data_IF_699919968236
#
_entry.id   IF_699919968236
#
_cell.length_a   1.000
_cell.length_b   1.000
_cell.length_c   1.000
_cell.angle_alpha   90.00
_cell.angle_beta   90.00
_cell.angle_gamma   90.00
#
_symmetry.space_group_name_H-M   'P 1'
#
loop_
_entity.id
_entity.type
_entity.pdbx_description
1 polymer ?
#
# COMPACT_ATOMS: atom_id res chain seq x y z
N UNK A 1 19.82 -4.10 16.30
CA UNK A 1 19.73 -4.70 14.94
C UNK A 1 19.41 -6.19 14.86
N UNK A 2 18.21 -6.41 14.81
CA UNK A 2 17.62 -7.82 14.87
C UNK A 2 17.24 -8.01 13.46
N UNK A 3 17.83 -9.39 12.74
CA UNK A 3 17.26 -9.41 11.60
C UNK A 3 16.36 -10.07 11.79
N UNK A 4 15.18 -10.17 10.96
CA UNK A 4 13.90 -10.96 11.23
C UNK A 4 14.70 -12.53 10.64
N UNK A 5 13.67 -13.64 11.11
CA UNK A 5 13.85 -14.75 9.95
C UNK A 5 13.14 -15.03 8.75
N UNK A 6 14.16 -15.26 8.09
CA UNK A 6 13.64 -15.55 6.97
C UNK A 6 12.41 -16.67 6.73
N UNK A 7 11.14 -16.85 5.91
CA UNK A 7 10.33 -17.54 5.66
C UNK A 7 10.87 -18.67 5.19
N UNK A 8 10.29 -20.11 5.87
CA UNK A 8 10.96 -21.76 5.56
C UNK A 8 11.22 -21.64 3.97
N UNK A 9 12.38 -22.01 3.59
CA UNK A 9 12.25 -22.99 2.04
C UNK A 9 12.91 -21.76 1.05
N UNK A 10 13.10 -20.46 1.19
CA UNK A 10 13.28 -19.72 0.14
C UNK A 10 14.87 -18.81 0.77
N UNK A 11 15.92 -18.57 -0.37
CA UNK A 11 17.08 -18.02 -0.10
C UNK A 11 16.77 -16.51 0.21
N UNK A 12 16.94 -15.92 0.47
CA UNK A 12 17.01 -14.57 0.65
C UNK A 12 16.99 -13.76 -0.23
N UNK A 13 18.04 -13.87 -1.11
CA UNK A 13 18.92 -13.81 -2.16
C UNK A 13 17.31 -13.84 -3.27
N UNK A 14 17.07 -15.25 -3.16
CA UNK A 14 15.88 -15.75 -4.14
C UNK A 14 15.00 -14.53 -3.80
N UNK A 15 14.42 -14.16 -2.86
CA UNK A 15 13.28 -13.47 -2.03
C UNK A 15 13.43 -12.11 -2.54
N UNK A 16 14.43 -11.53 -2.56
CA UNK A 16 15.10 -10.08 -3.17
C UNK A 16 14.88 -10.26 -4.91
N UNK A 17 15.45 -11.42 -5.41
CA UNK A 17 15.38 -11.45 -6.84
C UNK A 17 14.27 -11.12 -7.23
N UNK A 18 12.94 -12.52 -6.56
CA UNK A 18 11.56 -12.15 -6.86
C UNK A 18 11.15 -11.03 -7.17
N UNK A 19 11.14 -10.21 -5.80
CA UNK A 19 10.98 -9.19 -5.73
C UNK A 19 11.08 -7.78 -6.70
N UNK A 20 12.31 -7.54 -6.85
CA UNK A 20 13.26 -6.85 -7.81
C UNK A 20 12.49 -7.09 -9.27
N UNK A 21 12.78 -8.41 -9.72
CA UNK A 21 12.02 -8.87 -11.48
C UNK A 21 10.33 -8.21 -10.86
N UNK A 22 9.68 -8.47 -10.07
CA UNK A 22 8.58 -8.10 -10.13
C UNK A 22 8.04 -6.66 -9.84
N UNK A 23 8.82 -5.74 -9.31
CA UNK A 23 8.98 -4.37 -8.97
C UNK A 23 9.06 -3.90 -10.70
N UNK A 24 9.92 -4.02 -11.25
CA UNK A 24 9.89 -3.87 -12.68
C UNK A 24 9.45 -4.37 -13.72
N UNK A 25 8.82 -5.67 -13.39
CA UNK A 25 7.19 -5.81 -14.58
C UNK A 25 6.32 -4.71 -14.12
N UNK A 26 5.76 -4.75 -12.72
CA UNK A 26 4.94 -3.75 -12.45
C UNK A 26 5.00 -2.01 -12.50
N UNK A 27 6.27 -1.81 -12.77
CA UNK A 27 6.49 -0.61 -13.06
C UNK A 27 6.26 0.03 -14.68
N UNK A 28 6.11 -0.74 -15.45
CA UNK A 28 6.34 -1.20 -17.03
C UNK A 28 4.86 -0.56 -17.12
N UNK A 29 3.50 -0.92 -16.10
CA UNK A 29 2.57 -1.20 -16.39
C UNK A 29 1.86 0.85 -15.50
N UNK A 30 2.81 1.48 -15.43
CA UNK A 30 2.59 2.93 -14.09
C UNK A 30 2.10 3.75 -15.78
N UNK A 31 1.17 4.43 -15.53
CA UNK A 31 0.58 5.66 -16.13
C UNK A 31 0.81 6.72 -15.73
N UNK A 32 1.64 7.68 -15.53
CA UNK A 32 2.43 9.11 -15.24
C UNK A 32 1.32 10.28 -15.39
N UNK A 33 0.59 9.76 -16.54
CA UNK A 33 -0.77 10.75 -16.80
C UNK A 33 -1.82 10.98 -16.14
N UNK A 34 -2.36 12.26 -16.15
CA UNK A 34 -3.73 12.11 -16.06
C UNK A 34 -4.81 11.39 -16.75
N UNK A 35 -5.56 10.16 -16.59
CA UNK A 35 -6.26 9.51 -17.20
C UNK A 35 -7.92 10.14 -17.24
N UNK A 36 -8.64 10.69 -15.84
CA UNK A 36 -9.36 11.18 -15.96
C UNK A 36 -9.84 12.43 -16.46
N UNK A 37 -11.50 12.90 -16.82
CA UNK A 37 -11.81 14.08 -16.45
C UNK A 37 -11.66 15.08 -15.44
N UNK A 38 -11.88 14.79 -14.73
CA UNK A 38 -11.65 15.56 -13.26
C UNK A 38 -10.35 15.89 -12.79
N UNK A 39 -9.47 14.83 -13.36
CA UNK A 39 -8.05 15.80 -12.90
C UNK A 39 -7.50 16.72 -13.54
N UNK A 40 -8.23 16.94 -15.12
CA UNK A 40 -7.85 18.21 -15.84
C UNK A 40 -8.40 19.35 -15.43
N UNK A 41 -8.91 19.38 -14.50
CA UNK A 41 -9.63 20.83 -13.54
C UNK A 41 -8.69 21.45 -12.64
N UNK A 42 -8.97 22.37 -12.58
CA UNK A 42 -7.77 22.86 -11.18
C UNK A 42 -8.48 22.57 -9.96
N UNK A 43 -9.89 22.44 -10.13
CA UNK A 43 -10.39 22.47 -8.79
C UNK A 43 -11.06 21.21 -8.78
N UNK A 44 -10.66 20.26 -9.60
CA UNK A 44 -11.06 19.35 -9.46
C UNK A 44 -12.68 18.52 -9.52
N UNK A 45 -12.99 19.28 -10.17
CA UNK A 45 -14.92 19.41 -10.94
C UNK A 45 -15.31 18.23 -10.86
N UNK A 46 -16.25 17.10 -10.37
CA UNK A 46 -15.93 15.93 -11.27
C UNK A 46 -15.86 15.01 -9.89
N UNK A 47 -14.61 15.29 -9.15
CA UNK A 47 -14.22 14.21 -8.16
C UNK A 47 -14.82 13.93 -6.90
N UNK A 48 -15.89 12.91 -6.57
CA UNK A 48 -16.58 13.37 -5.67
C UNK A 48 -16.55 12.76 -4.18
N UNK A 49 -15.42 11.64 -4.08
CA UNK A 49 -14.65 10.66 -3.41
C UNK A 49 -13.45 10.44 -3.45
N UNK A 50 -12.58 10.75 -2.11
CA UNK A 50 -11.55 10.41 -2.11
C UNK A 50 -11.17 9.30 -0.80
N UNK A 51 -10.31 8.55 -1.61
CA UNK A 51 -9.74 7.45 -0.62
C UNK A 51 -8.64 7.60 0.30
N UNK A 52 -8.35 7.07 1.26
CA UNK A 52 -7.02 6.94 2.36
C UNK A 52 -7.05 5.55 2.66
N UNK A 53 -5.55 5.02 2.47
CA UNK A 53 -5.01 3.94 3.26
C UNK A 53 -4.26 3.97 3.97
N UNK A 54 -4.36 3.35 5.25
CA UNK A 54 -2.95 3.00 6.43
C UNK A 54 -2.74 1.36 6.30
N UNK A 55 -1.41 1.03 6.80
CA UNK A 55 -0.67 0.13 7.86
C UNK A 55 0.18 0.31 8.94
N UNK A 56 -0.52 0.07 10.00
CA UNK A 56 0.15 0.24 11.09
C UNK A 56 0.28 -1.22 11.65
N UNK A 57 1.53 -1.31 12.18
CA UNK A 57 2.09 -2.38 12.68
C UNK A 57 2.02 -1.84 14.63
N UNK A 58 1.38 -3.06 15.21
CA UNK A 58 1.70 -2.67 16.60
C UNK A 58 2.99 -2.74 17.47
N UNK A 59 3.25 -1.99 18.38
CA UNK A 59 4.84 -2.23 18.94
C UNK A 59 5.27 -3.55 19.37
N UNK A 60 6.19 -4.15 18.64
CA UNK A 60 6.70 -5.87 19.02
C UNK A 60 6.02 -6.74 18.26
N UNK A 61 5.40 -6.64 17.01
CA UNK A 61 4.86 -7.23 16.36
C UNK A 61 4.67 -6.83 15.05
N UNK A 62 5.46 -7.95 14.50
CA UNK A 62 5.54 -7.60 13.05
C UNK A 62 5.23 -8.58 11.86
N UNK A 63 4.52 -9.57 12.77
CA UNK A 63 3.14 -10.42 11.70
C UNK A 63 2.18 -9.79 11.85
N UNK A 64 1.34 -9.43 12.53
CA UNK A 64 0.21 -8.36 12.06
C UNK A 64 0.44 -6.91 11.82
N UNK A 65 -0.85 -6.58 11.22
CA UNK A 65 -0.93 -5.01 11.19
C UNK A 65 -2.90 -4.16 11.30
N UNK A 66 -2.43 -3.33 10.96
CA UNK A 66 -4.08 -2.82 11.13
C UNK A 66 -4.07 -2.06 9.94
N UNK A 67 -4.93 -2.78 9.07
CA UNK A 67 -5.05 -1.88 7.37
C UNK A 67 -6.69 -0.88 8.10
N UNK A 68 -6.08 -0.01 7.72
CA UNK A 68 -7.67 1.29 7.77
C UNK A 68 -7.68 1.62 6.17
N UNK A 69 -9.10 1.35 5.79
CA UNK A 69 -9.47 2.10 4.79
C UNK A 69 -10.70 3.57 4.85
N UNK A 70 -10.35 3.94 4.49
CA UNK A 70 -11.66 5.50 4.83
C UNK A 70 -11.69 5.78 3.07
N UNK A 71 -13.09 6.17 2.98
CA UNK A 71 -13.78 7.28 1.40
C UNK A 71 -14.39 8.32 2.33
N UNK A 72 -13.47 9.60 1.83
CA UNK A 72 -14.38 10.70 2.03
C UNK A 72 -15.31 11.45 1.02
N UNK A 73 -16.01 12.25 1.24
CA UNK A 73 -16.63 12.96 0.34
C UNK A 73 -16.05 13.82 0.08
N UNK A 74 -15.70 14.88 -1.61
CA UNK A 74 -14.89 15.50 -1.75
C UNK A 74 -15.48 16.74 -2.18
N UNK A 75 -15.81 18.35 -2.04
CA UNK A 75 -14.75 18.63 -1.56
C UNK A 75 -14.72 18.58 -0.53
N UNK A 76 -15.83 18.56 0.59
CA UNK A 76 -16.05 18.78 2.09
C UNK A 76 -15.25 17.92 3.04
N UNK A 77 -14.27 16.60 2.68
CA UNK A 77 -13.43 15.37 3.20
C UNK A 77 -14.29 15.32 4.73
N UNK A 78 -15.75 14.79 4.52
CA UNK A 78 -16.50 13.84 5.25
C UNK A 78 -16.75 12.36 5.10
N UNK A 79 -16.51 11.85 6.24
CA UNK A 79 -16.06 10.50 6.04
C UNK A 79 -17.49 9.85 5.76
N UNK A 80 -17.61 9.41 4.47
CA UNK A 80 -18.36 8.47 3.59
C UNK A 80 -18.69 6.42 4.39
N UNK A 81 -17.11 6.01 4.90
CA UNK A 81 -16.63 4.53 5.05
C UNK A 81 -15.88 4.85 5.31
N UNK A 82 -15.26 4.37 6.81
CA UNK A 82 -14.88 3.38 7.60
C UNK A 82 -14.84 1.73 7.69
N UNK A 83 -13.20 1.37 7.07
CA UNK A 83 -13.02 0.04 7.81
C UNK A 83 -11.63 -0.38 8.52
N UNK A 84 -11.28 -0.81 9.49
CA UNK A 84 -10.17 -1.18 9.77
C UNK A 84 -9.99 -2.18 10.14
N UNK A 85 -9.21 -3.25 9.88
CA UNK A 85 -8.63 -4.32 10.24
C UNK A 85 -7.74 -4.58 10.53
N UNK A 86 -7.44 -5.71 11.84
CA UNK A 86 -6.04 -6.73 12.03
C UNK A 86 -6.10 -7.90 10.93
N UNK A 87 -4.92 -7.68 10.33
CA UNK A 87 -4.25 -8.60 9.21
C UNK A 87 -3.25 -9.13 9.57
N UNK A 88 -3.13 -10.41 9.45
CA UNK A 88 -1.62 -11.15 9.49
C UNK A 88 -1.04 -10.87 8.31
N UNK A 89 0.58 -10.87 8.78
CA UNK A 89 1.28 -10.47 7.23
C UNK A 89 2.32 -11.03 7.23
N UNK A 90 2.11 -11.77 5.92
CA UNK A 90 2.67 -13.34 5.78
C UNK A 90 4.45 -13.26 5.53
N UNK A 91 4.52 -11.75 5.18
CA UNK A 91 5.90 -11.54 4.67
C UNK A 91 6.86 -10.39 5.68
N UNK A 92 8.10 -10.54 6.73
CA UNK A 92 8.83 -9.84 6.88
C UNK A 92 9.18 -8.47 5.86
N UNK A 93 9.17 -7.29 6.48
CA UNK A 93 9.83 -6.04 6.31
C UNK A 93 11.44 -6.49 5.80
N UNK A 94 11.46 -5.93 4.39
CA UNK A 94 12.55 -5.91 3.42
C UNK A 94 12.42 -4.26 3.23
N UNK A 95 13.50 -3.24 3.39
CA UNK A 95 13.89 -2.23 3.27
C UNK A 95 13.83 -2.15 1.58
N UNK A 96 12.94 -1.29 0.74
CA UNK A 96 12.45 -1.34 -0.61
C UNK A 96 11.36 -2.42 -1.31
N UNK A 97 10.84 -2.98 -0.32
CA UNK A 97 10.00 -3.93 -0.62
C UNK A 97 8.91 -3.89 0.00
N UNK A 98 8.45 -3.01 0.80
CA UNK A 98 7.09 -2.62 1.73
C UNK A 98 6.02 -2.89 1.09
N UNK A 99 5.75 -2.78 -0.12
CA UNK A 99 4.50 -2.88 -0.88
C UNK A 99 4.71 -4.50 -1.57
#
# INVERSE_FOLDING_TARGET
GSRAPIPQGRSHRDALWSFASEQARLRAGVVPEDTEPWQRHSSLTGLERVGGLDLSYPKGDDSHACASLVVLSFPALEVLYEDCRMVAVSTPYMPGFLA
#
